data_IF_503953972972
#
_entry.id   IF_503953972972
#
_cell.length_a   1.000
_cell.length_b   1.000
_cell.length_c   1.000
_cell.angle_alpha   90.00
_cell.angle_beta   90.00
_cell.angle_gamma   90.00
#
_symmetry.space_group_name_H-M   'P 1'
#
loop_
_entity.id
_entity.type
_entity.pdbx_description
1 polymer ?
#
# COMPACT_ATOMS: atom_id res chain seq x y z
N UNK A 1 72.87 15.93 -14.15
CA UNK A 1 72.35 16.75 -14.26
C UNK A 1 70.57 16.34 -14.46
N UNK A 2 69.74 15.70 -13.70
CA UNK A 2 68.56 16.69 -13.13
C UNK A 2 67.92 17.30 -14.34
N UNK A 3 66.85 16.70 -14.26
CA UNK A 3 65.69 17.14 -13.14
C UNK A 3 64.20 15.98 -13.41
N UNK A 4 64.07 15.12 -12.44
CA UNK A 4 62.91 14.71 -12.19
C UNK A 4 61.76 15.95 -12.15
N UNK A 5 60.75 16.21 -12.86
CA UNK A 5 59.60 16.92 -12.88
C UNK A 5 58.68 15.67 -12.35
N UNK A 6 58.16 15.80 -11.05
CA UNK A 6 57.10 15.19 -10.65
C UNK A 6 55.57 15.79 -11.02
N UNK A 7 54.35 14.97 -10.87
CA UNK A 7 53.23 14.94 -11.49
C UNK A 7 52.22 16.23 -11.08
N UNK A 8 51.65 16.60 -12.20
CA UNK A 8 50.35 17.49 -11.75
C UNK A 8 49.65 16.71 -12.16
N UNK A 9 49.43 15.77 -10.87
CA UNK A 9 47.57 15.30 -10.98
C UNK A 9 46.73 16.53 -10.54
N UNK A 10 46.23 16.44 -11.59
CA UNK A 10 44.90 17.13 -11.42
C UNK A 10 43.90 16.30 -10.50
N UNK A 11 43.48 16.71 -9.73
CA UNK A 11 42.31 16.61 -9.37
C UNK A 11 41.36 16.71 -9.18
N UNK A 12 40.57 15.64 -10.65
CA UNK A 12 39.60 15.42 -11.25
C UNK A 12 38.46 15.44 -10.04
N UNK A 13 38.01 16.76 -9.86
CA UNK A 13 36.66 16.82 -8.77
C UNK A 13 35.76 15.46 -9.63
N UNK A 14 35.90 14.42 -8.90
CA UNK A 14 34.75 13.73 -9.50
C UNK A 14 33.22 14.11 -8.76
N UNK A 15 32.45 15.00 -9.16
CA UNK A 15 30.88 15.10 -9.01
C UNK A 15 30.46 13.99 -9.58
N UNK A 16 30.74 12.79 -9.36
CA UNK A 16 30.17 11.48 -9.62
C UNK A 16 28.33 11.89 -8.96
N UNK A 17 27.37 11.67 -9.99
CA UNK A 17 26.23 11.83 -9.86
C UNK A 17 25.76 10.49 -9.21
N UNK A 18 25.21 9.96 -8.30
CA UNK A 18 24.99 9.16 -7.47
C UNK A 18 24.52 7.96 -8.41
N UNK A 19 24.88 6.90 -8.71
CA UNK A 19 24.44 5.67 -9.27
C UNK A 19 23.19 4.86 -8.98
N UNK A 20 21.89 5.82 -9.61
CA UNK A 20 20.99 5.44 -9.33
C UNK A 20 20.62 4.04 -9.79
N UNK A 21 20.35 2.99 -9.29
CA UNK A 21 19.52 1.75 -9.62
C UNK A 21 18.18 1.57 -10.10
N UNK A 22 17.34 1.64 -11.08
CA UNK A 22 15.92 1.39 -11.44
C UNK A 22 15.77 0.00 -10.84
N UNK A 23 14.60 -0.22 -9.87
CA UNK A 23 13.98 -1.02 -9.79
C UNK A 23 12.76 -1.06 -10.22
N UNK A 24 12.26 -2.30 -11.36
CA UNK A 24 10.91 -2.20 -12.27
C UNK A 24 9.86 -3.44 -11.10
N UNK A 25 8.96 -2.72 -10.50
CA UNK A 25 8.18 -3.09 -9.85
C UNK A 25 6.77 -3.34 -10.85
N UNK A 26 5.53 -4.02 -10.42
CA UNK A 26 4.37 -4.01 -11.30
C UNK A 26 3.10 -2.85 -11.60
N UNK A 27 3.57 -2.18 -10.51
CA UNK A 27 2.87 -0.86 -10.50
C UNK A 27 3.81 0.22 -11.46
N UNK A 28 4.91 0.21 -11.45
CA UNK A 28 6.24 0.97 -12.10
C UNK A 28 7.32 0.47 -11.77
N UNK A 29 8.30 2.31 -11.78
CA UNK A 29 9.97 1.49 -11.58
C UNK A 29 10.00 2.68 -10.53
N UNK A 30 10.71 2.08 -9.68
CA UNK A 30 11.19 2.61 -8.49
C UNK A 30 12.78 3.03 -8.40
N UNK A 31 12.96 4.57 -8.43
CA UNK A 31 13.92 4.63 -8.34
C UNK A 31 14.91 4.66 -6.81
N UNK A 32 16.45 3.89 -6.83
CA UNK A 32 16.60 3.39 -5.31
C UNK A 32 17.79 4.34 -5.83
N UNK A 33 18.33 4.88 -5.43
CA UNK A 33 19.38 5.82 -4.81
C UNK A 33 20.35 4.57 -3.88
N UNK A 34 21.33 4.28 -4.52
CA UNK A 34 22.31 3.62 -4.01
C UNK A 34 23.76 4.91 -3.33
N UNK A 35 24.14 4.43 -1.77
CA UNK A 35 25.51 5.02 -1.06
C UNK A 35 26.94 5.36 -2.49
N UNK A 36 27.05 5.88 -2.47
CA UNK A 36 28.63 5.84 -3.39
C UNK A 36 29.93 5.14 -2.96
N UNK A 37 29.45 4.49 -1.85
CA UNK A 37 30.66 3.81 -1.10
C UNK A 37 29.92 2.49 -0.68
N UNK A 38 29.40 2.08 -1.43
CA UNK A 38 28.64 0.67 -1.00
C UNK A 38 29.22 -0.52 -2.25
N UNK A 39 29.91 -1.13 -1.35
CA UNK A 39 30.46 -2.56 -2.14
C UNK A 39 29.15 -3.13 -3.37
N UNK A 40 29.36 -3.57 -4.25
CA UNK A 40 28.46 -4.37 -5.03
C UNK A 40 27.87 -5.81 -3.91
N UNK A 41 28.28 -5.82 -2.83
CA UNK A 41 27.64 -6.78 -2.45
C UNK A 41 26.36 -6.14 -1.47
N UNK A 42 26.85 -4.99 -0.89
CA UNK A 42 25.80 -4.23 -0.15
C UNK A 42 24.47 -3.55 -0.91
N UNK A 43 24.59 -3.28 -1.94
CA UNK A 43 23.96 -2.93 -3.65
C UNK A 43 23.58 -3.70 -3.54
N UNK A 44 23.50 -4.70 -3.80
CA UNK A 44 22.72 -5.77 -3.90
C UNK A 44 21.68 -6.13 -2.97
N UNK A 45 21.97 -6.37 -1.58
CA UNK A 45 21.71 -6.55 0.00
C UNK A 45 19.85 -5.03 0.08
N UNK A 46 21.13 -4.23 -0.47
CA UNK A 46 19.74 -2.80 -0.28
C UNK A 46 18.84 -3.46 -1.33
N UNK A 47 19.36 -3.02 -2.15
CA UNK A 47 18.27 -3.63 -3.70
C UNK A 47 17.24 -4.66 -3.21
N UNK A 48 17.72 -5.70 -2.88
CA UNK A 48 17.11 -7.07 -2.52
C UNK A 48 15.63 -6.74 -1.20
N UNK A 49 16.72 -6.68 -0.16
CA UNK A 49 15.34 -5.61 0.92
C UNK A 49 14.75 -4.79 0.20
N UNK A 50 14.68 -3.25 -0.50
CA UNK A 50 13.73 -2.85 -0.94
C UNK A 50 12.68 -3.23 -2.08
N UNK A 51 13.28 -4.56 -2.71
CA UNK A 51 12.68 -5.11 -3.41
C UNK A 51 11.63 -5.82 -3.02
N UNK A 52 11.81 -6.02 -1.71
CA UNK A 52 11.10 -7.47 -1.01
C UNK A 52 10.05 -6.83 0.05
N UNK A 53 10.68 -5.72 0.09
CA UNK A 53 9.46 -4.51 1.12
C UNK A 53 8.44 -4.35 0.50
N UNK A 54 8.64 -3.90 -1.09
CA UNK A 54 7.77 -3.53 -1.73
C UNK A 54 7.25 -4.70 -2.53
N UNK A 55 7.47 -5.86 -2.51
CA UNK A 55 6.46 -7.08 -3.03
C UNK A 55 5.71 -7.23 -1.54
N UNK A 56 5.96 -7.46 -0.50
CA UNK A 56 5.31 -7.57 0.73
C UNK A 56 3.88 -6.68 0.67
N UNK A 57 4.29 -4.95 1.04
CA UNK A 57 3.42 -4.74 0.53
C UNK A 57 2.50 -4.13 -0.14
N UNK A 58 2.91 -4.95 -1.44
CA UNK A 58 1.77 -4.86 -2.57
C UNK A 58 0.66 -6.49 -2.31
N UNK A 59 1.21 -7.65 -1.58
CA UNK A 59 0.62 -8.71 -1.24
C UNK A 59 -0.29 -8.23 -0.22
N UNK A 60 0.11 -7.65 1.26
CA UNK A 60 -0.68 -6.70 2.06
C UNK A 60 -1.66 -6.33 1.78
N UNK A 61 -1.71 -5.31 0.36
CA UNK A 61 -2.64 -4.09 -0.27
C UNK A 61 -3.61 -5.25 -1.29
N UNK A 62 -3.25 -6.14 -1.87
CA UNK A 62 -3.87 -7.03 -2.47
C UNK A 62 -5.15 -7.66 -1.59
N UNK A 63 -4.45 -8.31 -0.10
CA UNK A 63 -5.07 -9.11 0.63
C UNK A 63 -6.10 -7.99 1.67
N UNK A 64 -5.90 -7.53 1.98
CA UNK A 64 -6.75 -6.15 2.13
C UNK A 64 -7.94 -5.60 1.12
N UNK A 65 -7.33 -5.69 -0.04
CA UNK A 65 -8.93 -5.48 -0.96
C UNK A 65 -9.33 -6.74 -1.31
N UNK A 66 -9.29 -7.74 -1.13
CA UNK A 66 -9.65 -8.91 -0.68
C UNK A 66 -10.48 -8.97 -0.08
N UNK A 67 -10.29 -9.21 1.25
CA UNK A 67 -10.81 -8.48 2.46
C UNK A 67 -11.89 -7.87 3.34
N UNK A 68 -11.85 -6.42 1.60
CA UNK A 68 -12.85 -5.69 1.84
C UNK A 68 -14.31 -6.33 1.50
N UNK A 69 -15.31 -6.64 2.54
CA UNK A 69 -16.54 -7.33 2.42
C UNK A 69 -17.32 -5.92 2.20
N UNK A 70 -17.63 -5.79 1.05
CA UNK A 70 -18.71 -5.05 0.31
C UNK A 70 -20.14 -5.26 1.31
N UNK A 71 -20.30 -4.38 2.42
CA UNK A 71 -21.43 -4.77 3.09
C UNK A 71 -22.58 -4.37 2.66
N UNK A 72 -23.40 -5.09 2.31
CA UNK A 72 -24.63 -5.37 1.67
C UNK A 72 -26.05 -4.89 2.55
N UNK A 73 -26.30 -3.65 2.57
CA UNK A 73 -27.84 -3.41 2.97
C UNK A 73 -29.37 -3.53 2.59
N UNK A 74 -29.91 -4.00 3.96
CA UNK A 74 -31.42 -4.58 2.97
C UNK A 74 -32.23 -2.85 2.65
N UNK A 75 -32.72 -3.21 1.66
CA UNK A 75 -33.44 -1.99 1.63
C UNK A 75 -35.15 -1.62 2.67
N UNK A 76 -34.52 -0.22 3.18
CA UNK A 76 -35.25 -0.05 4.02
C UNK A 76 -36.91 -0.11 4.13
N UNK A 77 -37.42 0.04 3.17
CA UNK A 77 -38.78 0.33 2.55
C UNK A 77 -39.15 -0.60 2.44
N UNK A 78 -38.87 -2.40 2.37
CA UNK A 78 -39.44 -3.26 2.12
C UNK A 78 -39.51 -3.70 3.92
N UNK A 79 -38.22 -3.28 4.80
CA UNK A 79 -38.15 -3.91 5.65
C UNK A 79 -39.47 -2.88 6.56
N UNK A 80 -39.80 -1.98 6.58
CA UNK A 80 -40.44 -0.58 7.16
C UNK A 80 -41.84 -1.42 6.74
N UNK A 81 -42.42 -2.00 5.50
CA UNK A 81 -43.98 -2.45 5.09
C UNK A 81 -43.73 -3.56 6.16
N UNK A 82 -42.43 -4.50 6.11
CA UNK A 82 -43.29 -5.55 6.87
C UNK A 82 -43.23 -4.90 8.40
N UNK A 83 -42.61 -4.32 9.07
CA UNK A 83 -42.94 -3.56 10.46
C UNK A 83 -43.92 -3.34 10.51
N UNK A 84 -45.20 -2.17 9.62
CA UNK A 84 -46.23 -1.26 9.67
C UNK A 84 -47.01 -2.52 9.70
N UNK A 85 -47.06 -4.05 9.61
CA UNK A 85 -47.91 -5.22 9.77
C UNK A 85 -47.71 -5.43 11.05
N UNK A 86 -47.12 -4.87 12.13
CA UNK A 86 -46.85 -5.38 13.64
C UNK A 86 -47.08 -3.87 14.59
N UNK A 87 -47.78 -2.55 13.70
CA UNK A 87 -48.09 -1.73 14.42
C UNK A 87 -46.49 -0.97 14.46
N UNK A 88 -45.66 -1.17 13.94
CA UNK A 88 -44.30 -0.20 13.85
C UNK A 88 -43.99 1.00 13.30
N UNK A 89 -43.70 2.31 13.57
CA UNK A 89 -43.62 3.23 12.39
C UNK A 89 -42.29 3.21 12.02
N UNK A 90 -41.77 3.01 12.98
CA UNK A 90 -39.95 3.77 12.87
C UNK A 90 -39.55 2.91 12.20
N UNK A 91 -38.97 3.34 10.70
CA UNK A 91 -38.46 2.47 10.06
C UNK A 91 -36.63 2.25 10.45
N UNK A 92 -36.01 1.25 10.31
CA UNK A 92 -34.78 1.10 10.51
C UNK A 92 -33.67 1.21 9.21
N UNK A 93 -33.19 1.75 9.62
CA UNK A 93 -32.26 2.32 8.74
C UNK A 93 -30.72 1.76 8.62
N UNK A 94 -29.60 1.42 7.47
CA UNK A 94 -28.61 0.78 7.16
C UNK A 94 -28.37 -0.51 8.01
N UNK A 95 -29.82 -1.03 7.50
CA UNK A 95 -29.82 -3.25 7.95
C UNK A 95 -28.87 -3.13 7.24
N UNK A 96 -27.82 -4.08 7.74
CA UNK A 96 -26.88 -5.25 6.96
C UNK A 96 -27.88 -6.24 6.86
N UNK A 97 -27.63 -7.02 5.52
CA UNK A 97 -28.17 -8.41 5.11
C UNK A 97 -27.53 -9.06 6.02
N UNK A 98 -28.79 -9.61 6.63
CA UNK A 98 -28.60 -10.85 7.56
C UNK A 98 -28.60 -10.33 9.14
N UNK A 99 -29.21 -9.18 8.93
CA UNK A 99 -29.37 -8.85 10.61
C UNK A 99 -30.53 -8.00 10.57
N UNK A 100 -31.43 -8.79 9.80
CA UNK A 100 -33.07 -7.88 9.59
C UNK A 100 -33.50 -8.62 10.98
N UNK A 101 -33.43 -10.00 11.99
CA UNK A 101 -33.74 -9.73 12.68
C UNK A 101 -33.55 -9.38 14.18
N UNK A 102 -32.09 -8.90 14.50
CA UNK A 102 -31.71 -8.01 15.30
C UNK A 102 -32.22 -6.36 14.99
N UNK A 103 -32.31 -6.06 13.51
CA UNK A 103 -33.07 -4.47 13.53
C UNK A 103 -34.29 -4.89 14.05
N UNK A 104 -35.73 -5.74 13.78
CA UNK A 104 -36.61 -6.46 13.96
C UNK A 104 -36.86 -6.26 15.43
N UNK A 105 -35.81 -6.85 16.69
CA UNK A 105 -36.13 -7.12 18.00
C UNK A 105 -35.45 -5.49 18.43
N UNK A 106 -34.76 -4.67 18.06
CA UNK A 106 -34.48 -3.27 18.27
C UNK A 106 -35.98 -2.50 18.24
N UNK A 107 -36.46 -2.46 17.23
CA UNK A 107 -37.57 -2.16 16.86
C UNK A 107 -39.05 -2.33 17.65
N UNK A 108 -38.52 -3.45 18.59
CA UNK A 108 -40.04 -3.91 19.44
C UNK A 108 -39.84 -3.25 20.44
N UNK A 109 -38.79 -2.30 20.97
CA UNK A 109 -38.91 -1.34 22.54
C UNK A 109 -38.77 0.46 21.88
#
# INVERSE_FOLDING_TARGET
MSSLEQPETAEQSVDEAPQGVTVTVEDGELAVSIPDDATASEAAAITAAVGAHVTDRQRAAAAAAASRQTVEYVDDWKLAGRLERFGKRRRPENVERGDEWKAAARARY
#
